data_IF_966018638180
#
_entry.id   IF_966018638180
#
_cell.length_a   1.000
_cell.length_b   1.000
_cell.length_c   1.000
_cell.angle_alpha   90.00
_cell.angle_beta   90.00
_cell.angle_gamma   90.00
#
_symmetry.space_group_name_H-M   'P 1'
#
loop_
_entity.id
_entity.type
_entity.pdbx_description
1 polymer ?
#
# COMPACT_ATOMS: atom_id res chain seq x y z
N UNK A 1 -3.98 -15.92 21.64
CA UNK A 1 -3.16 -14.56 20.62
C UNK A 1 -4.11 -14.64 19.56
N UNK A 2 -4.94 -14.17 19.02
CA UNK A 2 -5.61 -13.75 17.34
C UNK A 2 -4.37 -13.61 16.79
N UNK A 3 -4.61 -14.19 15.82
CA UNK A 3 -2.59 -14.03 14.87
C UNK A 3 -3.76 -12.67 13.73
N UNK A 4 -2.85 -11.94 13.90
CA UNK A 4 -2.84 -10.68 12.88
C UNK A 4 -2.43 -11.10 12.20
N UNK A 5 -3.27 -10.91 10.28
CA UNK A 5 -2.41 -10.88 8.97
C UNK A 5 -2.37 -9.47 8.44
N UNK A 6 -1.74 -8.95 7.95
CA UNK A 6 -1.27 -7.55 6.95
C UNK A 6 -1.99 -7.78 5.91
N UNK A 7 -2.65 -6.24 5.97
CA UNK A 7 -3.46 -6.15 4.76
C UNK A 7 -3.06 -4.86 4.22
N UNK A 8 -3.42 -4.41 2.92
CA UNK A 8 -2.95 -3.14 2.24
C UNK A 8 -4.05 -2.97 1.34
N UNK A 9 -4.94 -1.94 1.98
CA UNK A 9 -6.43 -1.00 1.21
C UNK A 9 -5.48 -0.18 0.43
N UNK A 10 -6.02 0.07 -0.81
CA UNK A 10 -6.11 1.10 -1.34
C UNK A 10 -7.20 1.51 -1.48
N UNK A 11 -7.34 3.12 -1.48
CA UNK A 11 -8.22 4.20 -1.09
C UNK A 11 -8.75 5.43 -1.95
N UNK A 12 -9.36 5.38 -3.48
CA UNK A 12 -9.76 6.23 -4.21
C UNK A 12 -10.12 7.40 -3.23
N UNK A 13 -9.28 8.76 -3.38
CA UNK A 13 -9.46 9.78 -2.80
C UNK A 13 -9.32 11.03 -4.19
N UNK A 14 -10.58 12.28 -4.22
CA UNK A 14 -10.45 12.89 -4.81
C UNK A 14 -9.52 14.12 -4.11
N UNK A 15 -8.65 14.94 -4.41
CA UNK A 15 -8.23 16.12 -4.01
C UNK A 15 -8.76 17.33 -5.07
N UNK A 16 -9.25 18.12 -4.07
CA UNK A 16 -9.90 19.18 -4.63
C UNK A 16 -9.13 20.61 -4.12
N UNK A 17 -8.13 20.96 -4.83
CA UNK A 17 -7.88 22.53 -4.89
C UNK A 17 -8.60 23.62 -4.96
N UNK A 18 -9.15 24.81 -3.97
CA UNK A 18 -9.71 25.32 -4.00
C UNK A 18 -8.86 27.23 -3.81
N UNK A 19 -9.11 28.40 -4.92
CA UNK A 19 -9.31 29.64 -4.79
C UNK A 19 -10.10 30.33 -4.58
N UNK A 20 -9.95 31.25 -3.73
CA UNK A 20 -11.43 31.99 -3.29
C UNK A 20 -11.16 33.80 -3.53
N UNK A 21 -11.71 34.59 -4.24
CA UNK A 21 -11.28 35.52 -4.09
C UNK A 21 -11.33 36.93 -2.67
N UNK A 22 -9.92 37.27 -3.11
CA UNK A 22 -9.61 38.08 -1.78
C UNK A 22 -10.34 38.73 -0.53
N UNK A 23 -10.32 38.69 0.40
CA UNK A 23 -11.34 39.06 1.37
C UNK A 23 -13.04 38.81 1.57
N UNK A 24 -13.20 37.24 0.84
CA UNK A 24 -14.46 36.76 0.57
C UNK A 24 -14.84 35.42 1.52
N UNK A 25 -15.54 35.15 1.76
CA UNK A 25 -15.62 33.48 2.57
C UNK A 25 -16.94 33.01 1.67
N UNK A 26 -17.03 33.58 -0.05
CA UNK A 26 -18.03 32.96 -0.55
C UNK A 26 -17.78 31.82 -0.93
N UNK A 27 -18.14 31.36 -2.10
CA UNK A 27 -17.82 30.25 -2.96
C UNK A 27 -16.44 30.13 -3.79
N UNK A 28 -15.91 29.21 -3.66
CA UNK A 28 -14.45 29.62 -4.23
C UNK A 28 -14.75 29.98 -6.02
N UNK A 29 -13.94 30.56 -6.35
CA UNK A 29 -13.93 31.35 -7.52
C UNK A 29 -13.26 30.21 -8.88
N UNK A 30 -12.37 29.50 -8.13
CA UNK A 30 -11.73 28.29 -9.33
C UNK A 30 -11.61 26.85 -8.23
N UNK A 31 -11.90 25.98 -8.71
CA UNK A 31 -12.04 24.36 -8.37
C UNK A 31 -10.69 23.57 -9.36
N UNK A 32 -10.12 22.55 -8.69
CA UNK A 32 -9.53 21.69 -9.54
C UNK A 32 -9.74 20.53 -9.13
N UNK A 33 -10.38 19.30 -9.67
CA UNK A 33 -10.10 18.30 -9.24
C UNK A 33 -9.03 17.40 -9.68
N UNK A 34 -8.44 16.45 -9.14
CA UNK A 34 -7.65 14.80 -9.27
C UNK A 34 -8.41 13.65 -8.62
N UNK A 35 -7.87 12.99 -9.35
CA UNK A 35 -8.03 11.51 -8.76
C UNK A 35 -6.59 10.86 -8.77
N UNK A 36 -6.44 10.10 -7.40
CA UNK A 36 -5.41 9.53 -6.62
C UNK A 36 -5.62 7.95 -5.84
N UNK A 37 -5.00 7.31 -5.65
CA UNK A 37 -4.87 6.03 -5.34
C UNK A 37 -4.17 6.30 -3.53
N UNK A 38 -4.68 5.97 -2.31
CA UNK A 38 -3.96 6.79 -1.36
C UNK A 38 -3.90 4.85 -0.43
N UNK A 39 -2.84 4.47 -0.06
CA UNK A 39 -2.81 3.10 -0.18
C UNK A 39 -2.21 3.15 1.88
N UNK A 40 -2.42 2.12 2.48
CA UNK A 40 -2.74 2.18 4.00
C UNK A 40 -2.34 0.50 4.34
N UNK A 41 -0.98 0.21 4.97
CA UNK A 41 -0.76 -1.09 5.29
C UNK A 41 -1.45 -0.92 6.60
N UNK A 42 -2.43 -1.92 7.02
CA UNK A 42 -2.93 -2.60 8.16
C UNK A 42 -3.44 -3.99 8.67
N UNK A 43 -3.57 -3.88 10.05
CA UNK A 43 -3.40 -5.60 10.75
C UNK A 43 -4.97 -5.63 11.08
N UNK A 44 -5.40 -6.91 10.37
CA UNK A 44 -6.87 -7.62 10.56
C UNK A 44 -6.87 -8.83 10.97
N UNK A 45 -7.53 -9.36 11.61
CA UNK A 45 -7.86 -11.06 11.74
C UNK A 45 -7.69 -11.92 10.65
N UNK A 46 -8.86 -11.12 9.97
CA UNK A 46 -9.78 -12.11 8.62
C UNK A 46 -10.17 -10.18 7.54
N UNK A 47 -10.09 -11.03 6.40
CA UNK A 47 -10.45 -10.40 5.48
C UNK A 47 -12.04 -9.50 5.96
N UNK A 48 -12.60 -9.99 6.66
CA UNK A 48 -13.99 -9.40 6.53
C UNK A 48 -13.77 -8.78 7.49
N UNK A 49 -13.40 -8.34 8.27
CA UNK A 49 -12.20 -7.61 9.68
C UNK A 49 -11.66 -6.81 9.01
N UNK A 50 -10.89 -6.66 7.79
CA UNK A 50 -10.21 -6.09 7.38
C UNK A 50 -11.09 -4.84 6.13
N UNK A 51 -11.94 -5.68 5.65
CA UNK A 51 -12.77 -5.01 5.22
C UNK A 51 -13.89 -3.58 5.90
N UNK A 52 -14.25 -4.55 7.04
CA UNK A 52 -14.58 -3.02 8.26
C UNK A 52 -14.02 -2.27 8.23
N UNK A 53 -12.73 -2.28 8.13
CA UNK A 53 -11.75 -1.18 8.66
C UNK A 53 -11.56 -0.29 7.35
N UNK A 54 -11.31 -1.46 6.13
CA UNK A 54 -11.17 -0.13 5.33
C UNK A 54 -12.43 0.52 4.98
N UNK A 55 -13.46 -0.33 5.00
CA UNK A 55 -14.86 0.23 4.95
C UNK A 55 -15.19 1.32 5.77
N UNK A 56 -14.97 1.47 7.43
CA UNK A 56 -14.99 2.53 7.94
C UNK A 56 -14.60 4.04 7.85
N UNK A 57 -13.27 3.73 6.75
CA UNK A 57 -12.46 5.49 6.50
C UNK A 57 -13.14 5.74 5.16
N UNK A 58 -14.46 5.02 4.87
CA UNK A 58 -15.71 5.52 3.68
C UNK A 58 -16.44 5.64 4.39
N UNK A 59 -17.15 6.48 4.11
CA UNK A 59 -17.00 8.18 3.25
C UNK A 59 -16.45 8.73 4.80
N UNK A 60 -15.77 8.75 6.02
CA UNK A 60 -15.34 9.51 7.07
C UNK A 60 -14.12 10.35 6.90
N UNK A 61 -13.39 10.73 6.42
CA UNK A 61 -12.48 11.49 6.02
C UNK A 61 -12.60 12.45 4.99
N UNK A 62 -12.80 13.72 5.45
CA UNK A 62 -12.93 14.78 4.64
C UNK A 62 -12.00 15.37 5.65
N UNK A 63 -10.79 16.00 5.10
CA UNK A 63 -9.51 17.18 5.52
C UNK A 63 -9.48 17.87 4.60
N UNK A 64 -9.66 19.20 5.28
CA UNK A 64 -9.07 20.70 4.58
C UNK A 64 -7.86 21.55 5.36
N UNK A 65 -6.81 21.22 4.27
CA UNK A 65 -5.67 21.93 4.50
C UNK A 65 -5.23 23.22 3.67
N UNK A 66 -4.26 23.52 3.87
CA UNK A 66 -3.84 24.68 2.86
C UNK A 66 -2.21 23.83 2.27
N UNK A 67 -1.73 22.93 1.97
CA UNK A 67 -0.67 22.55 1.66
C UNK A 67 -0.64 22.20 -0.13
N UNK A 68 -1.20 22.43 -0.83
CA UNK A 68 -1.85 22.15 -1.79
C UNK A 68 -1.48 23.25 -2.67
N UNK A 69 -1.74 23.69 -4.11
CA UNK A 69 -1.93 25.01 -5.03
C UNK A 69 -2.73 25.71 -4.89
N UNK A 70 -4.00 24.99 -4.22
CA UNK A 70 -5.21 26.54 -3.65
C UNK A 70 -5.03 26.96 -3.23
N UNK A 71 -5.47 27.93 -2.28
CA UNK A 71 -5.64 28.26 -1.48
C UNK A 71 -6.31 27.57 -0.04
N UNK A 72 -7.37 26.55 -0.93
CA UNK A 72 -7.66 25.25 0.25
C UNK A 72 -7.36 24.13 -0.12
N UNK A 73 -7.25 23.06 0.11
CA UNK A 73 -6.96 21.38 -0.42
C UNK A 73 -8.12 20.83 0.25
N UNK A 74 -8.74 20.37 -0.17
CA UNK A 74 -10.02 18.89 0.04
C UNK A 74 -9.88 17.73 -0.03
N UNK A 75 -9.37 16.97 0.64
CA UNK A 75 -9.58 15.42 0.11
C UNK A 75 -10.86 14.19 0.74
N UNK A 76 -11.14 13.56 -0.01
CA UNK A 76 -12.56 13.66 -0.23
C UNK A 76 -11.89 11.62 -0.55
N UNK A 77 -12.19 10.32 0.24
CA UNK A 77 -12.37 9.34 0.31
C UNK A 77 -13.80 9.09 -0.40
N UNK A 78 -13.63 7.75 -1.49
CA UNK A 78 -14.46 7.94 -3.10
C UNK A 78 -15.30 6.02 -2.29
N UNK A 79 -13.82 5.29 -1.96
CA UNK A 79 -14.39 4.36 -2.49
C UNK A 79 -12.89 3.29 -2.22
N UNK A 80 -12.80 1.80 -1.69
CA UNK A 80 -12.04 0.85 -2.08
C UNK A 80 -11.50 1.03 -3.52
N UNK A 81 -10.17 0.60 -4.11
CA UNK A 81 -9.88 0.56 -5.07
C UNK A 81 -9.62 -0.97 -5.05
N UNK A 82 -8.66 -1.45 -4.03
CA UNK A 82 -8.14 -2.59 -3.93
C UNK A 82 -7.91 -2.96 -2.23
N UNK A 83 -8.65 -3.97 -2.28
CA UNK A 83 -7.94 -5.01 -0.65
C UNK A 83 -7.34 -6.13 -0.86
N UNK A 84 -5.98 -6.48 -0.43
CA UNK A 84 -5.13 -7.60 -0.13
C UNK A 84 -4.36 -8.28 0.88
N UNK A 85 -4.73 -9.39 1.26
CA UNK A 85 -3.98 -10.13 2.04
C UNK A 85 -2.42 -10.01 1.79
N UNK A 86 -1.71 -9.82 2.90
CA UNK A 86 -0.24 -10.32 2.52
C UNK A 86 0.01 -11.43 3.32
N UNK A 87 0.72 -12.64 2.40
CA UNK A 87 1.12 -13.97 3.10
C UNK A 87 2.89 -13.70 3.36
N UNK A 88 3.21 -14.08 4.16
CA UNK A 88 4.17 -13.48 4.86
C UNK A 88 5.54 -13.31 4.79
N UNK A 89 6.62 -11.95 5.13
CA UNK A 89 7.28 -12.36 6.21
C UNK A 89 7.38 -11.87 7.38
N UNK A 90 6.77 -12.78 8.22
CA UNK A 90 6.06 -12.71 9.60
C UNK A 90 6.85 -11.95 10.56
N UNK A 91 8.12 -11.74 10.81
CA UNK A 91 9.10 -11.63 11.22
C UNK A 91 9.37 -9.57 12.10
N UNK A 92 8.58 -8.79 10.93
CA UNK A 92 8.73 -7.30 11.39
C UNK A 92 7.45 -6.62 10.97
N UNK A 93 6.31 -7.24 11.33
CA UNK A 93 5.42 -6.38 12.02
C UNK A 93 5.44 -5.12 12.17
N UNK A 94 5.78 -3.99 12.31
CA UNK A 94 6.03 -2.75 12.71
C UNK A 94 4.78 -2.34 13.70
N UNK A 95 4.73 -2.06 14.76
CA UNK A 95 3.93 -1.99 15.78
C UNK A 95 2.61 -0.39 15.41
N UNK A 96 3.02 0.28 14.38
CA UNK A 96 2.40 1.30 13.51
C UNK A 96 1.24 0.71 12.53
N UNK A 97 1.32 -1.02 11.69
CA UNK A 97 0.59 -1.11 11.45
C UNK A 97 -0.85 -1.64 11.86
N UNK A 98 -0.96 -1.83 13.46
CA UNK A 98 -1.90 -2.01 14.70
C UNK A 98 -2.70 -1.09 15.21
N UNK A 99 -2.19 0.80 14.55
CA UNK A 99 -2.76 2.10 14.69
C UNK A 99 -3.77 2.23 14.01
N UNK A 100 -4.69 3.35 14.15
CA UNK A 100 -5.96 3.03 13.75
C UNK A 100 -6.57 3.20 12.17
N UNK A 101 -5.59 4.21 11.73
CA UNK A 101 -5.48 4.14 10.03
C UNK A 101 -4.14 3.38 9.03
N UNK A 102 -3.35 2.70 10.19
CA UNK A 102 -2.43 1.46 10.11
C UNK A 102 -1.15 2.64 9.15
N UNK A 103 -0.30 2.25 8.72
CA UNK A 103 0.47 2.84 8.24
C UNK A 103 0.65 3.37 6.57
N UNK A 104 0.20 4.86 6.52
CA UNK A 104 0.13 5.58 5.00
C UNK A 104 1.54 5.09 4.14
N UNK A 105 1.55 4.24 3.36
CA UNK A 105 2.31 3.71 2.31
C UNK A 105 2.69 4.90 1.06
N UNK A 106 1.64 5.74 0.74
CA UNK A 106 1.91 6.76 -0.18
C UNK A 106 0.86 6.78 -1.06
N UNK A 107 0.63 8.64 -1.74
CA UNK A 107 -0.46 8.37 -3.32
C UNK A 107 0.17 7.61 -4.58
N UNK A 108 -0.33 7.06 -5.33
CA UNK A 108 0.11 7.05 -6.82
C UNK A 108 -0.82 7.12 -7.61
N UNK A 109 -0.81 7.33 -9.15
CA UNK A 109 -1.63 7.53 -10.08
C UNK A 109 -1.40 5.88 -10.66
N UNK A 110 -3.02 5.16 -10.49
CA UNK A 110 -3.44 3.91 -11.09
C UNK A 110 -3.09 4.31 -12.19
N UNK A 111 -3.11 2.44 -13.24
CA UNK A 111 -3.27 2.15 -14.50
C UNK A 111 -4.96 2.11 -14.70
N UNK A 112 -5.54 1.53 -13.85
CA UNK A 112 -7.56 1.07 -13.38
C UNK A 112 -7.76 2.11 -13.43
N UNK A 113 -8.44 2.63 -14.84
CA UNK A 113 -9.49 4.11 -14.15
C UNK A 113 -10.36 4.01 -15.59
N UNK A 114 -11.27 4.81 -15.29
CA UNK A 114 -12.29 4.80 -15.97
C UNK A 114 -12.50 6.05 -17.29
N UNK A 115 -13.36 6.12 -18.34
CA UNK A 115 -13.37 7.16 -19.20
C UNK A 115 -12.67 8.45 -18.65
N UNK A 116 -13.12 8.76 -17.90
CA UNK A 116 -12.87 9.98 -17.16
C UNK A 116 -11.19 10.60 -16.30
N UNK A 117 -10.88 9.11 -16.15
CA UNK A 117 -9.47 8.89 -15.72
C UNK A 117 -9.73 8.73 -14.33
N UNK A 118 -10.72 8.51 -13.76
CA UNK A 118 -10.83 8.18 -12.27
C UNK A 118 -10.47 6.66 -11.78
N UNK A 119 -9.96 6.52 -10.41
CA UNK A 119 -9.43 4.81 -10.33
C UNK A 119 -10.82 4.20 -10.12
N UNK A 120 -10.82 3.13 -10.69
CA UNK A 120 -12.02 2.29 -10.54
C UNK A 120 -12.58 1.95 -8.65
N UNK A 121 -13.52 2.16 -9.08
CA UNK A 121 -14.02 2.00 -6.91
C UNK A 121 -14.58 0.72 -7.24
N UNK A 122 -14.15 -0.16 -6.72
CA UNK A 122 -14.59 -1.63 -6.76
C UNK A 122 -15.80 -2.03 -5.57
N UNK A 123 -16.48 -2.96 -5.64
CA UNK A 123 -17.51 -3.45 -4.48
C UNK A 123 -17.11 -5.04 -4.16
N UNK A 124 -17.28 -5.07 -3.05
CA UNK A 124 -16.70 -5.96 -1.91
C UNK A 124 -16.27 -7.15 -2.61
N UNK A 125 -17.37 -7.81 -3.58
CA UNK A 125 -17.05 -9.18 -4.20
C UNK A 125 -15.79 -9.00 -5.59
N UNK A 126 -15.87 -8.09 -5.46
CA UNK A 126 -14.64 -7.41 -6.56
C UNK A 126 -13.46 -7.13 -5.74
N UNK A 127 -13.67 -7.11 -4.70
CA UNK A 127 -11.80 -7.20 -4.34
C UNK A 127 -11.24 -8.54 -3.79
N UNK A 128 -9.79 -7.95 -4.05
CA UNK A 128 -8.76 -9.65 -4.03
C UNK A 128 -9.26 -10.79 -3.15
N UNK A 129 -9.40 -9.95 -1.48
CA UNK A 129 -9.01 -10.93 -0.33
C UNK A 129 -10.36 -11.99 -0.59
N UNK A 130 -11.39 -11.39 -1.43
CA UNK A 130 -12.92 -11.98 -1.77
C UNK A 130 -12.73 -12.98 -2.86
N UNK A 131 -12.31 -12.51 -4.01
CA UNK A 131 -11.89 -13.16 -5.62
C UNK A 131 -11.19 -14.30 -5.03
N UNK A 132 -10.06 -14.64 -4.16
CA UNK A 132 -9.42 -15.47 -3.81
C UNK A 132 -10.20 -16.63 -3.04
N UNK A 133 -10.85 -18.34 -3.54
CA UNK A 133 -10.94 -18.71 -2.42
C UNK A 133 -9.99 -20.28 -2.06
N UNK A 134 -8.74 -19.56 -2.44
CA UNK A 134 -7.56 -20.21 -2.64
C UNK A 134 -6.43 -20.24 -2.29
N UNK A 135 -5.85 -19.42 -1.01
CA UNK A 135 -4.77 -19.79 -0.48
C UNK A 135 -4.37 -20.46 0.87
N UNK A 136 -5.16 -21.17 1.68
CA UNK A 136 -5.40 -22.14 2.48
C UNK A 136 -5.06 -23.59 1.96
N UNK A 137 -4.73 -23.91 0.69
CA UNK A 137 -4.27 -25.08 0.28
C UNK A 137 -2.86 -25.21 -0.60
N UNK A 138 -1.94 -25.07 -0.19
CA UNK A 138 -0.63 -25.12 -0.88
C UNK A 138 0.52 -25.06 0.48
N UNK A 139 0.35 -25.11 1.21
CA UNK A 139 1.88 -25.40 2.50
C UNK A 139 1.69 -26.47 3.22
N UNK A 140 1.03 -27.45 2.89
CA UNK A 140 0.98 -28.62 3.22
C UNK A 140 1.44 -30.15 1.75
N UNK A 141 2.80 -29.75 1.37
CA UNK A 141 3.01 -30.54 -0.10
C UNK A 141 4.67 -29.85 -0.38
N UNK A 142 5.48 -29.35 0.51
CA UNK A 142 7.06 -29.03 -0.18
C UNK A 142 7.97 -29.59 1.37
N UNK A 143 7.67 -30.50 1.61
CA UNK A 143 8.75 -31.25 2.67
C UNK A 143 10.15 -31.76 1.50
N UNK A 144 10.81 -31.08 1.13
CA UNK A 144 12.42 -31.10 0.80
C UNK A 144 12.75 -32.03 1.63
N UNK A 145 12.81 -33.65 1.78
CA UNK A 145 13.16 -34.57 2.03
C UNK A 145 14.33 -34.37 0.90
N UNK A 146 15.57 -33.81 1.93
CA UNK A 146 16.93 -34.06 1.63
C UNK A 146 17.62 -35.70 1.80
N UNK A 147 17.30 -36.34 1.28
CA UNK A 147 18.21 -37.55 0.99
C UNK A 147 19.19 -38.07 2.01
N UNK A 148 19.17 -38.46 3.14
CA UNK A 148 20.13 -38.65 4.33
C UNK A 148 21.40 -39.97 3.15
N UNK A 149 22.28 -39.14 2.96
CA UNK A 149 23.84 -39.81 3.26
C UNK A 149 24.13 -41.05 1.56
N UNK A 150 24.76 -40.30 1.48
CA UNK A 150 26.40 -41.31 0.79
C UNK A 150 27.21 -41.23 -0.05
N UNK A 151 28.47 -40.20 -0.11
CA UNK A 151 29.55 -40.55 -0.56
C UNK A 151 29.86 -39.06 -1.81
N UNK A 152 30.97 -38.48 -1.47
CA UNK A 152 31.74 -38.16 -2.56
C UNK A 152 32.14 -36.41 -2.55
N UNK A 153 33.11 -35.85 -1.79
CA UNK A 153 33.04 -34.76 -2.20
C UNK A 153 34.07 -34.40 -3.27
N UNK A 154 33.82 -34.05 -4.55
CA UNK A 154 35.11 -33.49 -5.33
C UNK A 154 35.06 -31.79 -5.16
N UNK A 155 36.89 -31.71 -5.55
CA UNK A 155 37.06 -30.58 -4.72
C UNK A 155 36.37 -29.41 -6.03
N UNK A 156 35.40 -28.58 -6.36
CA UNK A 156 35.63 -27.31 -7.30
C UNK A 156 36.11 -26.42 -6.58
N UNK A 157 37.20 -25.75 -7.11
CA UNK A 157 38.46 -24.58 -6.90
C UNK A 157 36.96 -23.21 -7.20
N UNK A 158 36.22 -22.77 -6.55
CA UNK A 158 36.17 -21.07 -7.16
C UNK A 158 37.00 -20.77 -6.62
N UNK A 159 37.60 -19.77 -7.70
CA UNK A 159 38.30 -18.52 -7.58
C UNK A 159 37.53 -17.25 -7.39
N UNK A 160 37.77 -16.90 -6.20
CA UNK A 160 37.62 -15.59 -5.62
C UNK A 160 37.88 -14.62 -6.15
N UNK A 161 37.41 -13.53 -6.68
CA UNK A 161 37.83 -12.43 -6.92
C UNK A 161 38.02 -11.58 -5.48
N UNK A 162 39.17 -10.85 -5.35
CA UNK A 162 39.74 -9.92 -4.10
C UNK A 162 39.54 -8.88 -4.18
N UNK A 163 39.23 -8.25 -2.83
CA UNK A 163 38.76 -7.13 -2.18
C UNK A 163 39.12 -6.00 -3.25
N UNK A 164 38.23 -5.36 -3.90
CA UNK A 164 38.18 -4.16 -4.57
C UNK A 164 38.82 -2.48 -3.95
N UNK A 165 39.68 -2.49 -3.36
CA UNK A 165 40.11 -0.79 -2.36
C UNK A 165 39.62 0.62 -3.52
N UNK A 166 38.71 1.27 -3.15
CA UNK A 166 37.91 2.72 -3.51
C UNK A 166 38.99 3.83 -3.69
N UNK A 167 39.00 4.37 -5.24
CA UNK A 167 40.17 5.27 -4.88
C UNK A 167 39.97 6.75 -4.25
N UNK A 168 41.64 7.27 -4.09
CA UNK A 168 41.14 8.37 -3.08
C UNK A 168 40.53 9.29 -3.54
N UNK A 169 40.04 10.39 -2.89
CA UNK A 169 39.24 11.19 -2.92
C UNK A 169 40.30 12.78 -3.42
N UNK A 170 40.20 13.40 -4.52
CA UNK A 170 41.01 14.65 -4.72
C UNK A 170 40.08 15.67 -4.31
N UNK A 171 40.33 16.64 -3.91
CA UNK A 171 39.56 18.26 -3.34
C UNK A 171 39.53 18.87 -4.26
N UNK A 172 38.30 19.77 -4.11
CA UNK A 172 38.24 20.60 -5.42
C UNK A 172 39.06 21.82 -5.40
N UNK A 173 39.43 22.10 -6.28
CA UNK A 173 40.26 23.77 -6.44
C UNK A 173 39.28 24.80 -6.34
#
# INVERSE_FOLDING_TARGET
MDSHRLFVARVVVAIEERWFAPGTGGPPVRSERRHLVESFLFAAPDAEAAYEVAAGWLPGFSDSNHDGRGEETALFALGLHQLEELIPRLGELPSAAQEHYGIDLGLYDPDDVDADGVPLVRTREQLEVFLSPSSHRREEEGQIRFPADEGGIQDVEFDRPGPRHPPPLTPPS
#
